data_IF_107557732299
#
_entry.id   IF_107557732299
#
_cell.length_a   1.000
_cell.length_b   1.000
_cell.length_c   1.000
_cell.angle_alpha   90.00
_cell.angle_beta   90.00
_cell.angle_gamma   90.00
#
_symmetry.space_group_name_H-M   'P 1'
#
loop_
_entity.id
_entity.type
_entity.pdbx_description
1 polymer ?
#
# COMPACT_ATOMS: atom_id res chain seq x y z
N UNK A 1 -6.94 38.68 31.96
CA UNK A 1 -5.43 38.21 32.74
C UNK A 1 -5.24 36.37 32.35
N UNK A 2 -3.78 36.07 32.45
CA UNK A 2 -2.94 35.39 31.11
C UNK A 2 -3.46 33.94 31.19
N UNK A 3 -3.82 33.79 29.97
CA UNK A 3 -3.81 31.98 29.57
C UNK A 3 -2.38 31.57 29.19
N UNK A 4 -1.63 30.70 30.35
CA UNK A 4 -0.13 30.31 29.90
C UNK A 4 0.14 29.68 28.20
N UNK A 5 1.00 30.33 28.10
CA UNK A 5 1.84 29.75 27.18
C UNK A 5 3.24 28.86 27.36
N UNK A 6 3.05 27.67 27.29
CA UNK A 6 4.39 27.36 27.48
C UNK A 6 4.25 25.83 26.82
N UNK A 7 4.93 25.70 25.86
CA UNK A 7 5.67 24.94 24.94
C UNK A 7 6.64 23.99 25.47
N UNK A 8 7.19 22.56 25.55
CA UNK A 8 8.26 21.90 25.40
C UNK A 8 8.71 21.44 24.61
N UNK A 9 10.37 22.24 24.12
CA UNK A 9 11.12 21.95 23.21
C UNK A 9 12.31 20.54 23.25
N UNK A 10 12.50 20.25 22.25
CA UNK A 10 12.88 18.87 22.12
C UNK A 10 14.48 18.78 23.47
N UNK A 11 13.99 17.74 23.78
CA UNK A 11 15.48 16.64 24.72
C UNK A 11 15.66 15.69 23.65
N UNK A 12 16.88 15.94 23.26
CA UNK A 12 18.13 14.99 22.76
C UNK A 12 19.19 14.10 23.72
N UNK A 13 19.74 13.45 23.49
CA UNK A 13 20.91 12.51 24.29
C UNK A 13 20.24 11.06 24.21
N UNK A 14 21.10 10.22 23.53
CA UNK A 14 22.20 9.65 23.80
C UNK A 14 22.07 8.73 25.28
N UNK A 15 21.82 7.73 24.88
CA UNK A 15 23.17 6.65 24.44
C UNK A 15 22.85 5.14 24.72
N UNK A 16 23.26 3.99 23.76
CA UNK A 16 23.43 3.36 23.57
C UNK A 16 24.11 2.43 25.43
N UNK A 17 23.34 1.25 25.47
CA UNK A 17 23.58 -0.20 26.31
C UNK A 17 23.52 -1.18 26.02
N UNK A 18 24.18 -2.16 25.50
CA UNK A 18 23.92 -3.68 25.49
C UNK A 18 23.77 -4.53 26.94
N UNK A 19 22.89 -5.39 27.54
CA UNK A 19 23.09 -6.22 28.63
C UNK A 19 21.54 -6.78 28.66
N UNK A 20 21.18 -8.10 28.63
CA UNK A 20 20.31 -8.80 29.65
C UNK A 20 20.18 -10.46 28.45
N UNK A 21 21.13 -10.78 28.42
CA UNK A 21 20.45 -12.35 29.40
C UNK A 21 19.50 -13.27 29.11
N UNK A 22 20.00 -14.09 28.13
CA UNK A 22 19.44 -15.42 27.91
C UNK A 22 17.71 -16.01 28.77
N UNK A 23 16.97 -16.48 27.67
CA UNK A 23 16.55 -17.83 28.25
C UNK A 23 16.82 -18.18 26.99
N UNK A 24 17.55 -19.76 27.09
CA UNK A 24 17.30 -21.12 26.45
C UNK A 24 15.42 -21.37 27.36
N UNK A 25 15.41 -22.03 25.79
CA UNK A 25 14.26 -23.38 26.31
C UNK A 25 14.13 -24.08 25.49
N UNK A 26 14.80 -24.97 24.89
CA UNK A 26 15.04 -26.00 23.53
C UNK A 26 13.43 -26.13 23.03
N UNK A 27 13.29 -25.73 21.80
CA UNK A 27 13.06 -27.46 21.05
C UNK A 27 13.04 -26.56 19.69
N UNK A 28 13.78 -28.37 19.25
CA UNK A 28 14.69 -28.51 17.77
C UNK A 28 14.01 -28.12 16.75
N UNK A 29 14.90 -27.76 16.08
CA UNK A 29 14.43 -27.51 14.40
C UNK A 29 13.82 -28.86 13.95
N UNK A 30 12.21 -28.97 13.29
CA UNK A 30 11.85 -30.12 12.76
C UNK A 30 12.58 -30.45 11.47
N UNK A 31 13.64 -30.98 11.31
CA UNK A 31 13.76 -31.19 10.13
C UNK A 31 12.84 -31.96 8.93
N UNK A 32 12.31 -30.97 8.19
CA UNK A 32 11.07 -31.98 7.77
C UNK A 32 12.56 -32.46 6.30
N UNK A 33 11.98 -33.88 6.59
CA UNK A 33 12.80 -35.26 5.61
C UNK A 33 12.13 -34.63 4.61
N UNK A 34 12.74 -34.00 3.42
CA UNK A 34 12.98 -33.98 2.01
C UNK A 34 12.64 -35.69 1.85
N UNK A 35 11.84 -36.36 1.83
CA UNK A 35 11.35 -37.38 1.04
C UNK A 35 11.46 -36.87 -0.13
N UNK A 36 12.88 -37.53 -1.00
CA UNK A 36 13.51 -37.22 -2.27
C UNK A 36 12.15 -38.54 -2.60
N UNK A 37 11.17 -38.52 -3.23
CA UNK A 37 10.31 -38.87 -3.75
C UNK A 37 10.89 -39.34 -5.19
N UNK A 38 11.55 -40.46 -5.50
CA UNK A 38 12.06 -41.01 -6.30
C UNK A 38 10.87 -41.16 -7.27
N UNK A 39 10.28 -40.59 -7.50
CA UNK A 39 8.90 -40.92 -8.64
C UNK A 39 8.96 -40.79 -10.01
N UNK A 40 8.77 -41.83 -10.71
CA UNK A 40 8.87 -41.74 -12.12
C UNK A 40 7.75 -42.28 -12.77
N UNK A 41 7.42 -42.51 -14.11
CA UNK A 41 6.73 -42.80 -14.96
C UNK A 41 7.18 -43.44 -15.96
N UNK A 42 6.12 -44.37 -16.18
CA UNK A 42 6.15 -45.38 -17.55
C UNK A 42 6.35 -44.64 -18.86
N UNK A 43 7.26 -44.50 -19.99
CA UNK A 43 6.84 -43.71 -21.05
C UNK A 43 5.33 -44.20 -21.72
N UNK A 44 4.63 -43.65 -22.33
CA UNK A 44 3.49 -43.78 -22.63
C UNK A 44 3.44 -44.58 -24.46
N UNK A 45 2.76 -46.02 -24.54
CA UNK A 45 2.10 -46.51 -25.22
C UNK A 45 2.96 -47.82 -25.37
N UNK A 46 3.62 -48.26 -24.71
CA UNK A 46 4.17 -49.70 -24.18
C UNK A 46 4.00 -50.59 -23.58
N UNK A 47 3.42 -51.53 -23.38
CA UNK A 47 2.90 -52.73 -22.31
C UNK A 47 4.56 -53.27 -22.02
N UNK A 48 4.78 -52.65 -20.23
CA UNK A 48 6.14 -53.46 -20.02
C UNK A 48 5.79 -54.64 -19.01
N UNK A 49 6.42 -55.42 -19.36
CA UNK A 49 6.72 -56.67 -18.58
C UNK A 49 7.68 -56.83 -17.03
N UNK A 50 6.92 -57.06 -16.00
CA UNK A 50 7.79 -56.98 -14.82
C UNK A 50 8.33 -58.26 -14.38
N UNK A 51 9.41 -58.50 -13.82
CA UNK A 51 10.41 -59.70 -13.52
C UNK A 51 10.16 -59.61 -12.52
N UNK A 52 11.24 -60.84 -11.71
CA UNK A 52 11.57 -61.22 -10.41
C UNK A 52 12.33 -60.54 -9.81
N UNK A 53 13.35 -60.27 -10.72
CA UNK A 53 14.88 -60.10 -10.35
C UNK A 53 15.63 -59.30 -12.53
N UNK A 54 16.51 -58.88 -11.78
CA UNK A 54 17.34 -57.85 -12.83
C UNK A 54 17.95 -58.85 -14.11
N UNK A 55 16.66 -58.62 -14.89
CA UNK A 55 16.94 -59.49 -16.17
C UNK A 55 15.78 -59.88 -17.04
N UNK A 56 15.81 -60.66 -17.89
CA UNK A 56 14.68 -61.14 -18.78
C UNK A 56 14.84 -62.99 -18.52
N UNK A 57 15.61 -63.51 -18.13
CA UNK A 57 15.67 -64.81 -17.53
C UNK A 57 14.94 -64.99 -16.26
N UNK A 58 14.23 -63.69 -15.75
CA UNK A 58 13.14 -64.15 -14.32
C UNK A 58 12.02 -64.41 -14.55
N UNK A 59 11.16 -64.81 -13.92
CA UNK A 59 9.92 -64.82 -14.09
C UNK A 59 9.14 -63.70 -14.04
N UNK A 60 8.14 -63.61 -14.98
CA UNK A 60 7.34 -62.16 -15.42
C UNK A 60 6.50 -62.64 -14.42
N UNK A 61 6.31 -61.51 -13.21
CA UNK A 61 5.62 -61.09 -12.21
C UNK A 61 3.54 -60.60 -12.71
N UNK A 62 4.36 -59.64 -14.20
CA UNK A 62 3.11 -59.28 -14.77
C UNK A 62 3.65 -57.99 -15.53
N UNK A 63 2.26 -57.41 -16.19
CA UNK A 63 2.43 -55.99 -16.75
C UNK A 63 2.02 -54.84 -16.32
N UNK A 64 2.62 -53.55 -16.48
CA UNK A 64 2.72 -52.51 -15.90
C UNK A 64 1.96 -51.49 -17.49
N UNK A 65 1.11 -50.73 -16.75
CA UNK A 65 0.84 -49.54 -17.66
C UNK A 65 1.20 -48.85 -17.99
N UNK A 66 1.55 -48.16 -18.99
CA UNK A 66 2.21 -46.79 -19.55
C UNK A 66 1.77 -45.79 -19.07
N UNK A 67 1.94 -44.78 -18.37
CA UNK A 67 2.04 -43.32 -17.51
C UNK A 67 1.34 -43.83 -16.08
N UNK A 68 1.48 -44.83 -15.98
CA UNK A 68 1.51 -44.99 -14.41
C UNK A 68 2.53 -44.63 -13.71
N UNK A 69 1.73 -44.19 -12.60
CA UNK A 69 2.76 -43.47 -11.31
C UNK A 69 3.41 -44.53 -10.84
N UNK A 70 5.09 -44.95 -10.40
CA UNK A 70 5.98 -45.58 -10.11
C UNK A 70 6.48 -44.99 -9.18
N UNK A 71 7.12 -45.63 -7.62
CA UNK A 71 8.06 -45.19 -7.10
C UNK A 71 9.55 -45.89 -7.53
N UNK A 72 10.40 -45.56 -7.36
CA UNK A 72 11.90 -45.97 -7.92
C UNK A 72 12.64 -46.31 -6.99
N UNK A 73 12.86 -47.96 -6.31
CA UNK A 73 13.87 -48.08 -5.40
C UNK A 73 15.52 -48.02 -5.42
N UNK A 74 15.51 -46.80 -6.70
CA UNK A 74 17.05 -46.81 -6.77
C UNK A 74 18.22 -47.84 -6.90
N UNK A 75 17.56 -49.19 -6.83
CA UNK A 75 18.55 -50.52 -7.40
C UNK A 75 18.30 -51.04 -8.72
N UNK A 76 19.51 -50.48 -9.74
CA UNK A 76 19.63 -50.55 -10.89
C UNK A 76 20.77 -51.27 -11.02
N UNK A 77 20.47 -52.89 -11.58
CA UNK A 77 21.23 -53.73 -12.07
C UNK A 77 20.65 -54.31 -13.79
N UNK A 78 21.87 -54.39 -14.54
CA UNK A 78 21.73 -54.90 -16.21
C UNK A 78 20.93 -54.16 -17.02
N UNK A 79 21.28 -53.39 -16.79
CA UNK A 79 20.01 -52.79 -17.31
C UNK A 79 18.30 -52.39 -16.72
N UNK A 80 18.19 -53.44 -15.93
CA UNK A 80 16.79 -52.80 -15.23
C UNK A 80 16.72 -52.12 -13.75
N UNK A 81 15.98 -51.73 -13.52
CA UNK A 81 15.61 -50.89 -12.36
C UNK A 81 14.24 -51.95 -11.76
N UNK A 82 14.67 -51.79 -10.18
CA UNK A 82 13.74 -51.80 -9.41
C UNK A 82 12.56 -50.97 -9.13
N UNK A 83 11.22 -51.26 -9.41
CA UNK A 83 10.32 -50.36 -8.95
C UNK A 83 9.59 -50.92 -8.30
N UNK A 84 8.40 -49.98 -7.56
CA UNK A 84 7.28 -50.40 -6.90
C UNK A 84 6.02 -49.43 -7.72
N UNK A 85 5.18 -50.44 -8.23
CA UNK A 85 3.82 -50.63 -8.85
C UNK A 85 2.80 -49.72 -7.80
N UNK A 86 1.61 -49.11 -8.41
CA UNK A 86 0.61 -48.60 -7.82
C UNK A 86 -0.39 -49.35 -6.68
N UNK A 87 0.29 -50.51 -7.08
CA UNK A 87 -0.64 -52.04 -6.52
C UNK A 87 0.25 -52.33 -4.59
N UNK A 88 1.36 -51.64 -4.69
CA UNK A 88 2.26 -52.00 -4.12
C UNK A 88 2.80 -53.16 -4.30
N UNK A 89 3.18 -53.81 -5.71
CA UNK A 89 3.59 -54.73 -6.03
C UNK A 89 5.30 -54.45 -6.65
N UNK A 90 6.16 -55.27 -5.65
CA UNK A 90 7.77 -54.74 -6.32
C UNK A 90 8.50 -55.64 -7.54
N UNK A 91 9.13 -55.32 -8.39
CA UNK A 91 9.52 -55.79 -9.64
C UNK A 91 10.85 -55.12 -10.17
N UNK A 92 11.32 -55.43 -11.28
CA UNK A 92 12.08 -54.97 -12.12
C UNK A 92 11.41 -54.69 -13.23
N UNK A 93 11.53 -53.82 -13.65
CA UNK A 93 11.42 -53.36 -15.72
C UNK A 93 12.67 -52.36 -15.78
N UNK A 94 13.10 -53.00 -17.74
CA UNK A 94 13.80 -52.19 -18.02
C UNK A 94 14.29 -50.65 -17.52
N UNK A 95 15.21 -49.98 -17.62
CA UNK A 95 15.79 -48.77 -17.03
C UNK A 95 14.90 -47.69 -18.16
N UNK A 96 15.52 -48.10 -19.54
CA UNK A 96 15.07 -47.10 -20.98
C UNK A 96 13.16 -46.90 -20.54
N UNK A 97 12.64 -47.56 -20.49
CA UNK A 97 10.85 -47.20 -20.23
C UNK A 97 10.55 -46.31 -18.91
N UNK A 98 12.01 -46.54 -18.19
CA UNK A 98 11.37 -45.15 -16.27
C UNK A 98 11.77 -44.19 -16.87
N UNK A 99 11.08 -43.37 -17.23
CA UNK A 99 11.60 -42.10 -17.11
C UNK A 99 10.71 -40.59 -15.87
N UNK A 100 11.34 -40.00 -15.19
CA UNK A 100 11.13 -39.26 -13.77
C UNK A 100 10.15 -38.19 -14.54
N UNK A 101 10.18 -38.45 -16.06
CA UNK A 101 8.54 -36.94 -16.85
C UNK A 101 7.42 -37.45 -17.02
N UNK A 102 6.56 -36.42 -16.72
CA UNK A 102 5.32 -36.65 -16.89
C UNK A 102 5.02 -37.29 -18.11
N UNK A 103 4.11 -38.29 -18.27
CA UNK A 103 3.36 -38.96 -19.62
C UNK A 103 2.96 -37.79 -20.70
N UNK A 104 2.76 -38.21 -21.53
CA UNK A 104 2.89 -37.30 -22.83
C UNK A 104 1.60 -36.35 -22.53
N UNK A 105 0.44 -37.52 -21.81
CA UNK A 105 -1.20 -37.03 -22.01
C UNK A 105 -1.13 -35.84 -20.85
N UNK A 106 -0.12 -36.10 -19.36
CA UNK A 106 -0.29 -35.59 -18.40
C UNK A 106 0.45 -33.94 -18.94
N UNK A 107 1.37 -34.12 -19.72
CA UNK A 107 1.83 -32.69 -20.12
C UNK A 107 0.59 -32.00 -20.86
N UNK A 108 0.04 -32.31 -21.78
CA UNK A 108 -0.99 -31.89 -22.45
C UNK A 108 -1.93 -31.56 -21.71
N UNK A 109 -2.50 -32.05 -20.48
CA UNK A 109 -3.31 -31.77 -19.35
C UNK A 109 -3.12 -30.00 -19.53
N UNK A 110 -1.60 -30.67 -18.57
CA UNK A 110 -1.11 -29.01 -18.21
C UNK A 110 -0.68 -28.14 -19.14
N UNK A 111 -0.82 -28.29 -20.03
CA UNK A 111 -0.60 -27.59 -21.17
C UNK A 111 -1.94 -26.53 -21.53
N UNK A 112 -2.96 -27.43 -21.86
CA UNK A 112 -4.23 -27.08 -21.90
C UNK A 112 -5.09 -25.85 -21.09
N UNK A 113 -4.36 -26.52 -19.75
CA UNK A 113 -4.65 -25.94 -18.42
C UNK A 113 -3.94 -24.43 -18.65
N UNK A 114 -2.68 -24.42 -18.65
CA UNK A 114 -2.18 -23.32 -18.91
C UNK A 114 -2.79 -22.18 -19.91
N UNK A 115 -3.02 -22.51 -20.91
CA UNK A 115 -3.95 -21.96 -22.10
C UNK A 115 -4.61 -20.91 -21.72
N UNK A 116 -5.60 -22.39 -20.99
CA UNK A 116 -6.79 -21.71 -20.55
C UNK A 116 -6.98 -20.55 -19.50
N UNK A 117 -5.84 -20.84 -18.44
CA UNK A 117 -5.22 -19.43 -17.49
C UNK A 117 -5.05 -18.39 -18.09
N UNK A 118 -4.35 -19.06 -18.82
CA UNK A 118 -3.32 -17.12 -19.90
C UNK A 118 -5.19 -16.71 -20.26
N UNK A 119 -5.65 -17.35 -21.27
CA UNK A 119 -6.96 -16.58 -21.63
C UNK A 119 -7.55 -15.96 -20.90
N UNK A 120 -8.02 -16.72 -19.61
CA UNK A 120 -8.65 -16.05 -18.25
C UNK A 120 -7.81 -14.58 -17.79
N UNK A 121 -6.62 -14.65 -17.37
CA UNK A 121 -5.87 -13.45 -17.23
C UNK A 121 -5.80 -12.73 -18.32
N UNK A 122 -5.93 -12.71 -19.42
CA UNK A 122 -6.11 -11.71 -20.75
C UNK A 122 -7.17 -11.19 -20.81
N UNK A 123 -8.11 -11.79 -20.72
CA UNK A 123 -9.62 -11.61 -20.67
C UNK A 123 -9.70 -10.89 -19.28
N UNK A 124 -9.06 -10.54 -18.35
CA UNK A 124 -9.17 -9.81 -16.52
C UNK A 124 -8.53 -8.64 -17.20
N UNK A 125 -7.02 -8.75 -17.42
CA UNK A 125 -6.15 -7.80 -18.01
C UNK A 125 -6.85 -6.37 -19.26
N UNK A 126 -7.74 -7.28 -20.19
CA UNK A 126 -8.05 -6.84 -20.74
C UNK A 126 -9.53 -5.70 -20.52
N UNK A 127 -10.44 -6.48 -19.26
CA UNK A 127 -11.30 -5.80 -18.54
C UNK A 127 -10.51 -4.71 -17.47
N UNK A 128 -9.40 -4.95 -16.81
CA UNK A 128 -8.94 -3.76 -16.14
C UNK A 128 -8.35 -2.41 -16.58
N UNK A 129 -7.94 -2.47 -18.38
CA UNK A 129 -7.33 -1.33 -18.78
C UNK A 129 -8.32 -0.11 -19.05
N UNK A 130 -9.78 -0.36 -19.04
CA UNK A 130 -11.07 0.57 -19.19
C UNK A 130 -11.18 0.67 -17.88
N UNK A 131 -11.32 0.17 -16.64
CA UNK A 131 -11.41 0.39 -15.42
C UNK A 131 -10.54 1.29 -15.21
N UNK A 132 -8.76 1.34 -15.12
CA UNK A 132 -7.49 1.89 -14.62
C UNK A 132 -7.83 3.54 -15.13
N UNK A 133 -8.49 3.48 -16.60
CA UNK A 133 -8.67 4.81 -17.11
C UNK A 133 -9.56 5.49 -16.82
N UNK A 134 -11.01 4.99 -16.21
CA UNK A 134 -11.52 5.60 -15.82
C UNK A 134 -10.77 6.20 -14.35
N UNK A 135 -10.38 5.10 -13.74
CA UNK A 135 -9.97 5.26 -12.57
C UNK A 135 -9.42 6.59 -12.47
N UNK A 136 -8.37 6.39 -13.14
CA UNK A 136 -7.46 8.07 -13.24
C UNK A 136 -8.01 9.02 -13.37
N UNK A 137 -8.89 9.49 -14.79
CA UNK A 137 -9.92 10.02 -14.94
C UNK A 137 -10.74 10.82 -13.78
N UNK A 138 -11.22 10.04 -13.10
CA UNK A 138 -11.48 10.40 -11.85
C UNK A 138 -10.90 11.15 -10.62
N UNK A 139 -9.79 10.30 -10.53
CA UNK A 139 -8.77 10.72 -9.97
C UNK A 139 -8.29 12.55 -10.45
N UNK A 140 -7.95 12.61 -11.68
CA UNK A 140 -8.14 13.88 -11.90
C UNK A 140 -8.62 14.67 -12.05
N UNK A 141 -10.11 14.30 -12.14
CA UNK A 141 -11.41 15.31 -12.09
C UNK A 141 -10.96 15.89 -10.25
N UNK A 142 -11.08 14.71 -9.56
CA UNK A 142 -11.00 15.10 -8.18
C UNK A 142 -9.74 15.92 -7.27
N UNK A 143 -9.15 15.76 -8.35
CA UNK A 143 -7.59 17.03 -7.84
C UNK A 143 -7.64 17.87 -8.56
N UNK A 144 -8.58 18.33 -9.83
CA UNK A 144 -9.23 19.62 -9.99
C UNK A 144 -10.22 20.17 -9.27
N UNK A 145 -11.07 19.16 -8.64
CA UNK A 145 -12.57 19.70 -8.10
C UNK A 145 -11.22 20.28 -6.10
N UNK A 146 -10.60 19.23 -6.13
CA UNK A 146 -9.65 19.73 -4.73
C UNK A 146 -8.95 21.02 -4.77
N UNK A 147 -8.48 21.41 -5.97
CA UNK A 147 -7.54 23.01 -6.08
C UNK A 147 -8.51 23.48 -6.34
N UNK A 148 -9.53 23.53 -7.15
CA UNK A 148 -10.29 24.65 -7.27
C UNK A 148 -11.02 24.75 -5.56
N UNK A 149 -11.58 23.93 -4.83
CA UNK A 149 -11.82 24.62 -3.62
C UNK A 149 -11.18 25.05 -2.84
N UNK A 150 -9.72 24.56 -3.11
CA UNK A 150 -8.52 25.14 -2.04
C UNK A 150 -8.28 27.06 -2.49
N UNK A 151 -8.22 27.02 -4.35
CA UNK A 151 -8.37 28.07 -4.11
C UNK A 151 -9.44 28.92 -4.05
N UNK A 152 -10.85 28.58 -3.83
CA UNK A 152 -12.11 29.09 -3.79
C UNK A 152 -12.09 29.57 -2.03
N UNK A 153 -11.41 28.92 -1.18
CA UNK A 153 -11.38 28.93 0.48
C UNK A 153 -10.49 29.80 0.33
N UNK A 154 -8.88 30.22 -0.30
CA UNK A 154 -7.81 31.11 -0.08
C UNK A 154 -8.64 31.95 -0.25
N UNK A 155 -9.59 32.26 -1.26
CA UNK A 155 -9.54 33.74 -2.08
C UNK A 155 -11.04 34.11 -0.98
N UNK A 156 -12.16 33.42 -0.11
CA UNK A 156 -13.09 33.72 0.24
C UNK A 156 -12.02 34.09 1.73
N UNK A 157 -11.16 33.61 2.16
CA UNK A 157 -10.45 34.12 3.33
C UNK A 157 -10.09 35.01 3.50
N UNK A 158 -9.15 35.70 2.59
CA UNK A 158 -8.73 36.80 2.24
C UNK A 158 -9.21 38.10 2.03
N UNK A 159 -10.89 37.70 1.19
CA UNK A 159 -11.33 38.33 1.06
C UNK A 159 -12.38 38.87 2.46
N UNK A 160 -12.86 37.99 3.31
CA UNK A 160 -13.12 37.74 4.77
C UNK A 160 -11.98 38.69 5.39
N UNK A 161 -10.91 38.71 5.38
CA UNK A 161 -9.51 39.56 6.12
C UNK A 161 -9.84 40.80 5.72
N UNK A 162 -9.87 41.19 4.11
CA UNK A 162 -10.27 42.62 3.94
C UNK A 162 -11.62 43.00 3.94
N UNK A 163 -12.44 42.40 4.09
CA UNK A 163 -13.81 42.89 4.81
C UNK A 163 -13.62 43.34 6.14
N UNK A 164 -12.82 42.31 6.88
CA UNK A 164 -12.81 42.70 8.42
C UNK A 164 -11.83 44.32 8.32
N UNK A 165 -11.20 44.30 7.44
CA UNK A 165 -9.85 45.44 7.44
C UNK A 165 -10.66 46.54 7.29
N UNK A 166 -11.57 46.40 6.15
CA UNK A 166 -12.34 47.67 5.80
C UNK A 166 -13.55 48.32 6.90
N UNK A 167 -14.07 47.44 7.67
CA UNK A 167 -14.88 47.51 8.56
C UNK A 167 -13.94 48.33 9.93
N UNK A 168 -12.90 47.68 10.11
CA UNK A 168 -11.70 48.73 11.14
C UNK A 168 -11.84 49.40 10.88
N UNK A 169 -11.35 49.91 9.33
CA UNK A 169 -10.48 51.20 9.16
C UNK A 169 -11.71 51.80 9.15
N UNK A 170 -13.35 51.58 8.19
CA UNK A 170 -14.58 52.49 8.56
C UNK A 170 -14.86 53.07 10.00
N UNK A 171 -14.68 52.11 10.94
CA UNK A 171 -14.95 52.84 12.42
C UNK A 171 -14.21 53.43 12.96
N UNK A 172 -12.71 53.41 12.40
CA UNK A 172 -11.77 53.93 13.13
C UNK A 172 -12.15 55.98 12.55
N UNK A 173 -12.09 55.90 10.98
CA UNK A 173 -12.50 57.27 10.44
C UNK A 173 -14.50 57.96 10.80
N UNK A 174 -15.00 57.05 11.36
CA UNK A 174 -16.63 57.48 12.16
C UNK A 174 -16.04 58.19 13.29
N UNK A 175 -14.87 57.28 13.97
CA UNK A 175 -14.64 58.43 15.34
C UNK A 175 -14.40 59.41 15.62
N UNK A 176 -12.72 59.44 13.93
CA UNK A 176 -12.13 60.83 13.95
C UNK A 176 -12.77 62.13 13.47
N UNK A 177 -14.05 61.20 12.43
CA UNK A 177 -14.57 62.64 12.45
C UNK A 177 -15.91 63.60 13.19
N UNK A 178 -15.97 62.50 14.03
CA UNK A 178 -17.06 62.90 15.16
C UNK A 178 -15.90 64.16 16.06
N UNK A 179 -14.79 63.52 16.40
CA UNK A 179 -14.04 63.81 17.66
C UNK A 179 -13.32 65.03 16.84
N UNK A 180 -13.35 65.34 15.62
CA UNK A 180 -12.86 66.46 14.59
C UNK A 180 -13.98 67.87 14.55
N UNK A 181 -15.40 67.20 14.43
CA UNK A 181 -16.31 68.45 14.68
C UNK A 181 -16.61 68.94 15.65
N UNK A 182 -16.90 67.88 17.02
CA UNK A 182 -16.78 68.91 18.24
C UNK A 182 -15.38 69.64 18.69
N UNK A 183 -14.25 68.97 18.13
CA UNK A 183 -13.38 70.07 18.37
C UNK A 183 -13.37 71.49 17.40
N UNK A 184 -13.94 71.42 16.44
CA UNK A 184 -14.08 72.73 14.93
C UNK A 184 -14.86 73.50 16.28
N UNK A 185 -16.06 72.87 16.64
CA UNK A 185 -17.15 73.93 17.10
C UNK A 185 -16.68 74.20 18.69
N UNK A 186 -16.08 73.85 19.62
CA UNK A 186 -15.50 74.15 20.82
C UNK A 186 -14.76 75.33 20.27
N UNK A 187 -13.71 75.26 19.51
CA UNK A 187 -12.93 76.31 19.13
C UNK A 187 -13.67 77.90 18.71
N UNK A 188 -14.84 77.50 17.87
CA UNK A 188 -15.62 78.67 17.10
C UNK A 188 -16.21 78.75 18.35
N UNK A 189 -17.01 78.44 19.53
CA UNK A 189 -17.59 78.93 20.85
C UNK A 189 -16.61 79.53 21.66
N UNK A 190 -15.44 78.70 21.71
CA UNK A 190 -14.11 80.00 22.27
C UNK A 190 -13.73 81.36 21.99
N UNK A 191 -13.61 81.31 20.42
CA UNK A 191 -13.53 82.65 20.21
C UNK A 191 -14.52 83.08 20.03
N UNK A 192 -16.07 82.82 20.33
CA UNK A 192 -17.01 83.78 20.12
C UNK A 192 -17.11 84.33 21.66
N UNK A 193 -16.89 83.33 22.22
CA UNK A 193 -16.95 83.75 23.99
C UNK A 193 -15.61 85.23 24.12
N UNK A 194 -14.24 84.59 23.89
CA UNK A 194 -13.01 85.79 23.77
C UNK A 194 -13.88 86.65 23.83
N UNK A 195 -14.35 86.92 22.41
CA UNK A 195 -14.55 88.33 21.66
C UNK A 195 -15.72 89.14 22.61
N UNK A 196 -16.57 88.33 23.40
CA UNK A 196 -17.83 88.96 23.52
C UNK A 196 -17.22 89.10 25.01
N UNK A 197 -16.82 88.84 25.87
CA UNK A 197 -16.37 88.86 26.92
C UNK A 197 -15.17 89.77 27.24
N UNK A 198 -14.33 90.26 26.14
CA UNK A 198 -13.73 91.24 25.68
C UNK A 198 -14.50 93.03 25.82
N UNK A 199 -15.61 93.21 25.40
CA UNK A 199 -16.48 93.86 25.56
C UNK A 199 -16.79 94.73 27.07
N UNK A 200 -16.40 94.59 28.02
CA UNK A 200 -16.37 95.18 29.36
C UNK A 200 -15.70 96.18 29.36
N UNK A 201 -16.41 97.49 28.83
CA UNK A 201 -15.29 98.77 29.08
C UNK A 201 -15.36 99.30 30.57
N UNK A 202 -13.43 99.77 30.82
CA UNK A 202 -12.97 99.94 31.68
C UNK A 202 -13.95 101.06 32.15
N UNK A 203 -14.70 101.74 33.45
CA UNK A 203 -15.11 102.41 34.05
C UNK A 203 -13.83 103.49 34.41
N UNK A 204 -13.97 104.61 33.39
CA UNK A 204 -13.26 105.85 33.64
C UNK A 204 -14.37 106.86 34.81
N UNK A 205 -14.70 106.42 35.63
CA UNK A 205 -15.28 107.53 36.49
C UNK A 205 -14.22 108.67 37.59
N UNK A 206 -14.20 109.98 36.80
CA UNK A 206 -13.69 110.81 37.69
C UNK A 206 -14.89 111.41 38.67
N UNK A 207 -14.75 111.82 40.01
CA UNK A 207 -14.98 112.39 41.26
C UNK A 207 -13.55 112.20 42.09
#
# INVERSE_FOLDING_TARGET
MLKNIALPLLLSVLSLSAMAEQTELQNEPAQAQSATDNNGYIVDDLYLFMHTGPGKNYRILGSVEAGTAITILNTEQDDFIQIKDDKDREGWVQSQFVTSEPGLRQRLESANQALSDNNAQLNTLQSRIPQLEQANLQLQQDNTTLKNNITELEQALEAQVQASRNKVQTEQHMLLSYGGGIGIAGILIGVILTLVLSRRKRYDGWA
#
